data_IF_248629363844
#
_entry.id   IF_248629363844
#
_cell.length_a   1.000
_cell.length_b   1.000
_cell.length_c   1.000
_cell.angle_alpha   90.00
_cell.angle_beta   90.00
_cell.angle_gamma   90.00
#
_symmetry.space_group_name_H-M   'P 1'
#
loop_
_entity.id
_entity.type
_entity.pdbx_description
1 polymer ?
#
# COMPACT_ATOMS: atom_id res chain seq x y z
N UNK A 1 13.97 -6.38 -19.78
CA UNK A 1 12.89 -6.54 -19.41
C UNK A 1 12.51 -4.89 -18.90
N UNK A 2 10.76 -5.17 -18.57
CA UNK A 2 10.37 -3.59 -18.36
C UNK A 2 10.81 -3.97 -16.86
N UNK A 3 10.86 -2.74 -16.30
CA UNK A 3 10.92 -2.56 -14.32
C UNK A 3 9.71 -3.25 -13.72
N UNK A 4 9.47 -3.39 -13.20
CA UNK A 4 7.96 -3.52 -12.11
C UNK A 4 7.61 -2.21 -11.20
N UNK A 5 6.11 -1.96 -11.96
CA UNK A 5 6.00 -0.63 -10.93
C UNK A 5 5.46 -0.85 -9.83
N UNK A 6 5.51 -0.35 -8.52
CA UNK A 6 5.70 -0.90 -7.14
C UNK A 6 4.71 0.85 -6.84
N UNK A 7 3.72 0.84 -6.28
CA UNK A 7 3.15 1.89 -5.02
C UNK A 7 3.64 1.18 -3.41
N UNK A 8 4.22 2.62 -2.78
CA UNK A 8 3.96 2.33 -1.29
C UNK A 8 3.28 2.81 -0.63
N UNK A 9 2.31 2.21 -0.06
CA UNK A 9 1.30 2.18 1.07
C UNK A 9 1.64 2.35 2.46
N UNK A 10 1.41 3.35 3.04
CA UNK A 10 2.01 3.18 4.62
C UNK A 10 1.07 5.12 5.55
N UNK A 11 1.61 4.78 6.29
CA UNK A 11 1.04 6.06 7.15
C UNK A 11 2.36 6.42 6.98
N UNK A 12 1.89 8.17 6.79
CA UNK A 12 3.06 8.99 6.25
C UNK A 12 3.97 9.64 7.48
N UNK A 13 3.80 9.05 9.01
CA UNK A 13 4.14 9.27 10.18
C UNK A 13 5.94 8.07 10.08
N UNK A 14 5.62 7.18 8.89
CA UNK A 14 7.04 6.36 9.01
C UNK A 14 7.58 6.79 7.78
N UNK A 15 8.03 8.11 8.08
CA UNK A 15 8.85 8.89 6.58
C UNK A 15 10.72 8.15 6.30
N UNK A 16 10.90 7.53 7.73
CA UNK A 16 11.86 6.94 7.48
C UNK A 16 12.21 5.77 7.03
N UNK A 17 11.48 4.50 7.53
CA UNK A 17 11.01 3.25 7.06
C UNK A 17 10.33 3.66 5.79
N UNK A 18 9.81 4.45 5.29
CA UNK A 18 9.07 4.66 3.86
C UNK A 18 10.48 4.58 2.95
N UNK A 19 10.89 5.66 3.14
CA UNK A 19 12.64 6.15 2.61
C UNK A 19 13.09 5.04 2.11
N UNK A 20 13.62 4.10 3.47
CA UNK A 20 14.37 3.03 3.76
C UNK A 20 13.65 2.05 2.40
N UNK A 21 12.60 1.36 2.44
CA UNK A 21 12.10 0.67 1.50
C UNK A 21 11.69 0.95 -0.10
N UNK A 22 11.37 2.19 -0.24
CA UNK A 22 11.80 2.66 -1.38
C UNK A 22 13.19 2.89 -1.98
N UNK A 23 14.16 3.40 -1.46
CA UNK A 23 15.62 2.71 -2.12
C UNK A 23 16.07 1.24 -1.82
N UNK A 24 15.83 0.74 -1.27
CA UNK A 24 15.52 -0.59 -1.13
C UNK A 24 14.94 -1.42 -2.44
N UNK A 25 13.96 -0.86 -2.58
CA UNK A 25 13.36 -1.49 -4.04
C UNK A 25 13.62 -1.09 -5.33
N UNK A 26 14.20 0.13 -5.46
CA UNK A 26 14.35 0.33 -6.57
C UNK A 26 16.18 -0.03 -6.60
N UNK A 27 16.46 -0.51 -5.81
CA UNK A 27 18.13 -0.93 -5.69
C UNK A 27 17.67 -2.21 -6.52
N UNK A 28 17.20 -3.37 -6.08
CA UNK A 28 15.88 -4.40 -6.54
C UNK A 28 15.20 -4.57 -7.71
N UNK A 29 15.55 -3.25 -8.72
CA UNK A 29 14.73 -3.06 -9.88
C UNK A 29 13.43 -3.13 -10.15
N UNK A 30 13.09 -2.37 -9.20
CA UNK A 30 11.29 -2.06 -8.88
C UNK A 30 11.69 -0.21 -9.57
N UNK A 31 10.33 -0.23 -9.96
CA UNK A 31 9.99 1.39 -10.29
C UNK A 31 9.07 1.97 -9.37
N UNK A 32 9.93 2.61 -7.88
CA UNK A 32 8.75 3.04 -7.15
C UNK A 32 7.96 4.18 -7.90
N UNK A 33 6.56 4.13 -8.47
CA UNK A 33 5.39 5.87 -8.54
C UNK A 33 5.41 6.34 -7.93
N UNK A 34 5.11 6.23 -6.83
CA UNK A 34 4.08 6.73 -5.40
C UNK A 34 4.63 6.02 -4.48
N UNK A 35 4.41 6.68 -3.55
CA UNK A 35 4.75 6.67 -2.12
C UNK A 35 4.05 7.76 -1.17
N UNK A 36 3.74 7.60 0.56
CA UNK A 36 2.87 8.86 1.00
C UNK A 36 4.20 9.86 1.37
N UNK A 37 3.81 10.88 1.21
CA UNK A 37 4.48 12.00 2.10
C UNK A 37 3.69 12.80 2.82
N UNK A 38 4.61 13.87 3.61
CA UNK A 38 3.81 15.01 4.20
C UNK A 38 3.69 15.66 3.73
N UNK A 39 1.87 16.00 4.18
CA UNK A 39 1.28 17.11 2.98
C UNK A 39 2.16 18.54 4.32
N UNK A 40 2.15 19.13 3.18
CA UNK A 40 3.24 20.78 3.23
C UNK A 40 2.14 22.10 2.84
N UNK A 41 1.10 21.59 2.16
CA UNK A 41 0.77 23.09 1.20
C UNK A 41 -0.67 23.04 2.47
N UNK A 42 -2.13 23.59 2.51
CA UNK A 42 -2.73 23.56 3.09
C UNK A 42 -3.56 22.45 3.29
N UNK A 43 -4.18 21.92 3.92
CA UNK A 43 -4.82 20.53 4.58
C UNK A 43 -5.91 20.02 3.08
N UNK A 44 -6.79 20.95 2.61
CA UNK A 44 -7.65 20.45 1.74
C UNK A 44 -6.77 20.56 0.36
N UNK A 45 -5.96 21.25 -0.15
CA UNK A 45 -5.38 20.85 -1.18
C UNK A 45 -4.48 19.89 -1.56
N UNK A 46 -3.64 20.13 -0.34
CA UNK A 46 -2.28 18.93 0.02
C UNK A 46 -3.15 17.88 -0.11
N UNK A 47 -4.12 17.48 0.64
CA UNK A 47 -5.11 16.29 0.40
C UNK A 47 -5.45 15.49 -0.74
N UNK A 48 -6.22 16.58 -1.43
CA UNK A 48 -6.86 16.28 -2.74
C UNK A 48 -5.49 15.96 -3.50
N UNK A 49 -4.40 16.55 -3.47
CA UNK A 49 -3.64 16.60 -4.54
C UNK A 49 -2.41 15.40 -4.30
N UNK A 50 -2.44 14.88 -2.87
CA UNK A 50 -1.70 13.82 -2.55
C UNK A 50 -2.37 12.42 -3.28
N UNK A 51 -3.62 12.37 -2.78
CA UNK A 51 -4.34 11.38 -2.51
C UNK A 51 -4.96 11.15 -4.23
N UNK A 52 -5.12 12.31 -5.01
CA UNK A 52 -4.97 12.26 -6.85
C UNK A 52 -4.66 11.49 -7.21
N UNK A 53 -2.73 11.75 -6.62
CA UNK A 53 -1.63 11.27 -7.65
C UNK A 53 -1.26 9.71 -6.89
N UNK A 54 -1.71 9.32 -5.36
CA UNK A 54 -1.67 8.05 -5.01
C UNK A 54 -2.64 7.13 -5.85
N UNK A 55 -4.18 7.52 -5.97
CA UNK A 55 -5.12 6.81 -6.58
C UNK A 55 -4.44 6.54 -7.99
N UNK A 56 -3.92 7.81 -9.01
CA UNK A 56 -3.50 7.27 -10.66
C UNK A 56 -2.35 6.17 -10.28
N UNK A 57 -1.68 6.75 -9.35
CA UNK A 57 -0.68 5.36 -9.29
C UNK A 57 -0.43 4.04 -8.92
N UNK A 58 -1.46 4.01 -8.08
CA UNK A 58 -2.05 2.04 -7.83
C UNK A 58 -3.02 2.03 -9.11
N UNK A 59 -4.07 2.84 -9.96
CA UNK A 59 -4.03 2.13 -10.84
C UNK A 59 -3.22 1.77 -12.10
N UNK A 60 -2.12 2.43 -12.08
CA UNK A 60 -0.58 2.41 -13.38
C UNK A 60 0.19 0.97 -12.79
N UNK A 61 0.06 0.87 -11.04
CA UNK A 61 1.34 -0.37 -10.81
C UNK A 61 0.70 -1.30 -10.80
N UNK A 62 2.03 -2.50 -11.34
CA UNK A 62 1.83 -3.52 -11.30
C UNK A 62 1.81 -3.93 -9.49
N UNK A 63 2.02 -3.68 -8.68
CA UNK A 63 2.25 -3.90 -7.16
C UNK A 63 1.79 -2.89 -6.39
N UNK A 64 0.98 -3.21 -5.42
CA UNK A 64 0.43 -2.52 -4.43
C UNK A 64 1.19 -2.84 -2.90
N UNK A 65 1.96 -1.88 -2.20
CA UNK A 65 2.79 -2.95 -1.25
C UNK A 65 1.83 -1.98 0.01
N UNK A 66 1.73 -2.52 0.94
CA UNK A 66 1.01 -2.29 2.18
C UNK A 66 2.55 -2.76 3.79
N UNK A 67 3.51 -1.52 3.81
CA UNK A 67 4.55 -1.70 4.29
C UNK A 67 3.93 -2.58 6.04
N UNK A 68 2.56 -1.94 6.50
CA UNK A 68 1.99 -2.69 7.47
C UNK A 68 2.84 -2.18 9.14
N UNK A 69 3.51 -1.17 9.09
CA UNK A 69 4.46 -1.08 10.02
C UNK A 69 3.69 -1.05 11.55
N UNK A 70 4.11 -1.49 12.70
CA UNK A 70 3.73 -1.65 14.16
C UNK A 70 3.20 -0.34 14.68
N UNK A 71 1.73 -0.07 14.87
CA UNK A 71 1.32 1.27 15.35
C UNK A 71 0.60 1.15 16.28
N UNK A 72 0.86 2.13 17.27
CA UNK A 72 -0.30 2.08 18.67
C UNK A 72 -0.74 0.84 19.62
N UNK A 73 0.67 -0.41 19.12
CA UNK A 73 0.65 -1.19 20.05
C UNK A 73 -0.31 -2.41 19.33
N UNK A 74 -0.58 -2.04 17.98
CA UNK A 74 -0.93 -2.99 16.98
C UNK A 74 -0.01 -3.46 16.01
N UNK A 75 0.24 -4.59 15.64
CA UNK A 75 1.71 -5.65 15.14
C UNK A 75 0.80 -5.72 13.97
N UNK A 76 1.37 -5.23 12.66
CA UNK A 76 0.97 -5.73 11.50
C UNK A 76 0.05 -4.35 10.91
N UNK A 77 -0.11 -3.58 11.98
CA UNK A 77 -1.10 -2.33 11.79
C UNK A 77 -1.86 -1.92 9.86
N UNK A 78 -2.54 -1.89 9.84
CA UNK A 78 -3.38 -1.36 7.97
C UNK A 78 -4.03 -0.09 8.64
N UNK A 79 -3.54 0.78 8.19
CA UNK A 79 -4.74 2.03 8.17
C UNK A 79 -5.74 2.47 7.33
N UNK A 80 -6.86 3.00 7.91
CA UNK A 80 -8.24 3.03 7.19
C UNK A 80 -7.74 3.58 5.65
N UNK A 81 -6.22 4.78 5.58
CA UNK A 81 -5.98 5.17 4.06
C UNK A 81 -5.64 4.11 3.36
N UNK A 82 -5.02 3.55 3.79
CA UNK A 82 -3.57 1.87 3.53
C UNK A 82 -4.44 1.04 2.93
N UNK A 83 -5.80 0.43 3.73
CA UNK A 83 -7.07 -0.30 3.54
C UNK A 83 -7.50 0.16 2.15
N UNK A 84 -7.95 1.88 2.57
CA UNK A 84 -9.20 2.20 1.43
C UNK A 84 -8.07 2.15 -0.18
N UNK A 85 -6.60 2.08 0.17
CA UNK A 85 -6.34 1.63 -0.81
C UNK A 85 -5.42 0.83 -1.66
N UNK A 86 -5.85 -0.34 -0.45
CA UNK A 86 -5.65 -1.82 -1.12
C UNK A 86 -7.27 -2.16 -2.02
N UNK A 87 -8.50 -1.94 -0.79
CA UNK A 87 -9.89 -1.78 -1.43
C UNK A 87 -9.80 -2.02 -2.93
N UNK A 88 -9.52 -0.64 -3.02
CA UNK A 88 -9.34 0.23 -4.67
C UNK A 88 -8.54 -0.61 -5.68
N UNK A 89 -7.28 -1.01 -5.38
CA UNK A 89 -6.55 -2.15 -6.12
C UNK A 89 -7.24 -3.02 -6.19
N UNK A 90 -7.67 -3.69 -5.55
CA UNK A 90 -8.97 -5.04 -5.92
C UNK A 90 -10.00 -4.79 -6.18
N UNK A 91 -10.79 -3.45 -5.89
CA UNK A 91 -12.06 -3.20 -7.07
C UNK A 91 -11.78 -3.12 -8.43
N UNK A 92 -10.08 -2.28 -8.62
CA UNK A 92 -9.79 -2.29 -10.07
C UNK A 92 -9.83 -3.65 -10.39
N UNK A 93 -8.83 -4.31 -10.14
CA UNK A 93 -8.77 -6.34 -10.24
C UNK A 93 -10.19 -6.73 -10.38
N UNK A 94 -11.34 -6.94 -9.89
CA UNK A 94 -12.15 -7.44 -10.06
C UNK A 94 -13.63 -6.91 -10.57
N UNK A 95 -13.55 -5.35 -11.01
CA UNK A 95 -14.41 -4.65 -11.63
C UNK A 95 -13.96 -4.24 -13.12
N UNK A 96 -12.56 -4.16 -13.63
CA UNK A 96 -11.63 -3.90 -14.83
C UNK A 96 -10.57 -4.02 -15.29
N UNK A 97 -10.77 -5.65 -14.69
CA UNK A 97 -9.88 -6.38 -14.95
C UNK A 97 -8.13 -6.15 -15.16
N UNK A 98 -7.74 -5.20 -14.07
CA UNK A 98 -6.58 -4.78 -13.89
C UNK A 98 -5.89 -6.56 -13.23
N UNK A 99 -4.66 -6.44 -13.27
CA UNK A 99 -3.55 -7.56 -12.60
C UNK A 99 -2.62 -6.90 -11.86
N UNK A 100 -3.10 -6.32 -10.48
CA UNK A 100 -2.21 -5.35 -9.77
C UNK A 100 -2.50 -6.71 -8.22
N UNK A 101 -1.37 -6.95 -8.35
CA UNK A 101 -0.76 -7.79 -6.88
C UNK A 101 -0.47 -6.58 -5.92
N UNK A 102 -1.78 -6.95 -4.90
CA UNK A 102 -1.95 -6.22 -3.49
C UNK A 102 -0.98 -6.98 -2.84
N UNK A 103 -0.11 -6.51 -2.18
CA UNK A 103 0.54 -7.10 -1.38
C UNK A 103 0.83 -6.67 0.26
N UNK A 104 1.63 -7.31 1.09
CA UNK A 104 1.67 -6.64 2.66
C UNK A 104 3.03 -7.23 3.08
N UNK A 105 3.54 -6.47 4.04
CA UNK A 105 4.91 -6.77 4.10
C UNK A 105 5.24 -7.55 5.46
N UNK A 106 4.68 -6.98 6.62
CA UNK A 106 4.06 -8.05 7.99
C UNK A 106 2.82 -8.98 8.05
N UNK A 107 2.85 -9.62 8.78
CA UNK A 107 1.59 -10.44 8.99
C UNK A 107 0.79 -9.18 9.51
N UNK A 108 -0.60 -9.56 8.62
CA UNK A 108 -1.51 -8.61 8.93
C UNK A 108 -2.20 -8.90 10.29
N UNK A 109 -2.81 -7.35 11.38
CA UNK A 109 -3.02 -7.80 12.30
C UNK A 109 -4.97 -8.02 12.28
N UNK A 110 -4.25 -9.66 13.31
CA UNK A 110 -6.08 -10.73 13.41
C UNK A 110 -7.05 -9.65 13.99
N UNK A 111 -6.69 -8.52 14.77
CA UNK A 111 -7.72 -7.58 15.36
C UNK A 111 -7.63 -6.90 15.69
N UNK A 112 -8.25 -5.39 16.43
CA UNK A 112 -7.97 -4.76 16.48
C UNK A 112 -8.21 -3.20 15.70
N UNK A 113 -8.48 -3.84 14.24
CA UNK A 113 -9.21 -2.83 13.21
C UNK A 113 -10.63 -3.17 13.02
N UNK A 114 -11.29 -2.27 12.44
CA UNK A 114 -13.04 -2.08 12.72
C UNK A 114 -12.86 -3.34 10.83
N UNK A 115 -12.02 -3.58 10.34
CA UNK A 115 -12.06 -4.34 9.14
C UNK A 115 -11.29 -5.42 8.38
N UNK A 116 -11.00 -6.18 10.21
CA UNK A 116 -9.74 -6.88 10.48
C UNK A 116 -10.63 -8.30 9.34
N UNK A 117 -11.68 -8.26 9.94
CA UNK A 117 -12.54 -9.28 8.83
C UNK A 117 -12.41 -9.82 7.39
N UNK A 118 -13.00 -8.48 7.02
CA UNK A 118 -12.04 -8.28 5.46
C UNK A 118 -10.61 -8.63 4.87
N UNK A 119 -9.68 -8.34 5.94
CA UNK A 119 -8.58 -8.73 5.41
C UNK A 119 -7.79 -10.39 5.63
N UNK A 120 -8.53 -10.60 7.00
CA UNK A 120 -9.00 -12.19 6.64
C UNK A 120 -9.50 -13.13 5.35
N UNK A 121 -10.24 -12.44 5.27
CA UNK A 121 -10.99 -13.02 4.12
C UNK A 121 -10.20 -12.98 2.67
N UNK A 122 -10.17 -11.82 2.66
CA UNK A 122 -9.01 -11.18 1.51
C UNK A 122 -7.38 -12.33 1.37
N UNK A 123 -6.86 -12.41 2.74
CA UNK A 123 -5.76 -13.33 2.66
C UNK A 123 -6.44 -14.85 2.21
N UNK A 124 -7.48 -15.40 2.73
CA UNK A 124 -8.09 -16.81 2.61
C UNK A 124 -8.28 -17.49 1.24
N UNK A 125 -8.90 -16.04 0.24
CA UNK A 125 -8.89 -15.90 -1.27
C UNK A 125 -8.24 -15.65 -2.10
N UNK A 126 -6.91 -15.57 -1.23
CA UNK A 126 -5.39 -15.39 -2.20
C UNK A 126 -5.54 -13.61 -2.99
N UNK A 127 -6.55 -12.79 -2.55
CA UNK A 127 -6.63 -11.80 -3.15
C UNK A 127 -5.38 -10.58 -2.81
N UNK A 128 -4.85 -10.93 -1.26
CA UNK A 128 -3.75 -10.22 -0.97
C UNK A 128 -2.67 -11.13 -0.53
N UNK A 129 -1.51 -10.85 -0.66
CA UNK A 129 -0.21 -12.07 -0.16
C UNK A 129 0.75 -11.20 0.37
N UNK A 130 1.53 -12.06 0.98
CA UNK A 130 3.18 -11.62 1.43
C UNK A 130 3.97 -10.62 0.59
N UNK A 131 4.63 -9.94 0.95
CA UNK A 131 5.20 -9.39 -0.13
C UNK A 131 6.67 -10.21 -0.17
N UNK A 132 7.56 -10.70 -0.81
CA UNK A 132 9.06 -11.55 -0.80
C UNK A 132 10.36 -10.67 -1.06
N UNK A 133 11.37 -10.32 -1.09
CA UNK A 133 12.15 -9.58 -2.28
C UNK A 133 13.32 -10.75 -1.89
N UNK A 134 12.73 -11.71 -3.14
CA UNK A 134 14.10 -12.87 -3.36
C UNK A 134 15.15 -11.40 -4.04
#
# INVERSE_FOLDING_TARGET
MENKKIVICASASFENEIVKWKNKLEEKGFEVLKYPTKIKEDLLTGYNKEFSEHYDAINKADIVLALNLDKKGIQGYIGSGVFAEMAFALGLNKAFNKNIEVCYLNPIAKDGLPYSDELELWQNLGWIKQFNLN
#
